data_IF_898725291266
#
_entry.id   IF_898725291266
#
_cell.length_a   1.000
_cell.length_b   1.000
_cell.length_c   1.000
_cell.angle_alpha   90.00
_cell.angle_beta   90.00
_cell.angle_gamma   90.00
#
_symmetry.space_group_name_H-M   'P 1'
#
loop_
_entity.id
_entity.type
_entity.pdbx_description
1 polymer ?
#
# COMPACT_ATOMS: atom_id res chain seq x y z
N UNK A 1 34.93 -3.48 -28.54
CA UNK A 1 33.56 -3.60 -28.31
C UNK A 1 33.25 -3.81 -27.73
N UNK A 2 32.86 -3.48 -26.45
CA UNK A 2 32.17 -3.88 -24.98
C UNK A 2 30.57 -4.35 -25.59
N UNK A 3 30.22 -5.39 -25.28
CA UNK A 3 28.81 -5.73 -25.40
C UNK A 3 28.12 -4.96 -23.84
N UNK A 4 27.33 -3.62 -24.07
CA UNK A 4 26.74 -3.37 -23.58
C UNK A 4 25.91 -4.25 -23.05
N UNK A 5 25.45 -5.36 -21.99
CA UNK A 5 24.13 -6.34 -22.19
C UNK A 5 23.58 -5.44 -21.83
N UNK A 6 21.91 -5.77 -23.33
CA UNK A 6 20.94 -4.58 -23.09
C UNK A 6 19.96 -5.63 -22.05
N UNK A 7 20.72 -4.74 -20.39
CA UNK A 7 19.54 -4.31 -19.31
C UNK A 7 18.62 -4.20 -19.66
N UNK A 8 17.07 -4.25 -18.92
CA UNK A 8 16.22 -3.94 -18.72
C UNK A 8 15.80 -2.68 -17.80
N UNK A 9 16.70 -2.11 -18.05
CA UNK A 9 16.78 -0.80 -17.14
C UNK A 9 16.91 0.77 -17.96
N UNK A 10 15.37 1.19 -17.64
CA UNK A 10 15.07 2.59 -17.63
C UNK A 10 14.66 3.28 -16.78
N UNK A 11 15.24 4.62 -16.54
CA UNK A 11 14.73 5.41 -15.11
C UNK A 11 13.47 5.76 -15.54
N UNK A 12 12.61 6.47 -16.73
CA UNK A 12 10.77 6.32 -16.46
C UNK A 12 10.35 4.84 -15.92
N UNK A 13 11.03 4.12 -16.54
CA UNK A 13 10.20 3.02 -16.01
C UNK A 13 10.29 2.63 -13.72
N UNK A 14 11.45 3.07 -14.05
CA UNK A 14 11.93 2.82 -12.14
C UNK A 14 11.15 4.11 -11.43
N UNK A 15 10.96 5.32 -12.03
CA UNK A 15 10.02 6.26 -11.60
C UNK A 15 8.07 5.83 -11.74
N UNK A 16 7.65 5.18 -12.64
CA UNK A 16 6.40 5.01 -12.91
C UNK A 16 5.80 3.66 -11.13
N UNK A 17 7.49 2.88 -11.50
CA UNK A 17 6.98 2.33 -10.42
C UNK A 17 7.35 2.78 -8.74
N UNK A 18 8.08 3.47 -8.48
CA UNK A 18 8.17 4.29 -6.96
C UNK A 18 6.77 4.81 -6.50
N UNK A 19 6.03 5.92 -7.96
CA UNK A 19 5.24 6.44 -7.66
C UNK A 19 3.63 5.21 -7.57
N UNK A 20 3.83 4.27 -8.06
CA UNK A 20 2.80 3.35 -7.85
C UNK A 20 2.84 2.54 -6.04
N UNK A 21 4.21 2.16 -6.21
CA UNK A 21 4.49 1.93 -4.68
C UNK A 21 4.08 3.05 -3.63
N UNK A 22 4.25 4.08 -3.72
CA UNK A 22 4.73 5.22 -3.15
C UNK A 22 2.88 5.59 -2.71
N UNK A 23 1.97 5.06 -3.80
CA UNK A 23 0.56 5.14 -3.81
C UNK A 23 -0.32 4.55 -2.68
N UNK A 24 0.39 3.04 -3.32
CA UNK A 24 -0.22 1.87 -2.18
C UNK A 24 0.31 2.49 -0.71
N UNK A 25 1.79 3.12 -0.76
CA UNK A 25 1.92 3.33 1.06
C UNK A 25 0.97 4.45 1.56
N UNK A 26 1.04 5.38 0.75
CA UNK A 26 0.21 6.30 1.15
C UNK A 26 -1.40 6.01 1.62
N UNK A 27 -1.63 5.33 0.61
CA UNK A 27 -3.15 4.65 1.15
C UNK A 27 -3.58 3.95 2.48
N UNK A 28 -2.39 3.35 2.84
CA UNK A 28 -1.60 2.63 4.56
C UNK A 28 -1.48 3.89 5.79
N UNK A 29 -0.84 4.92 5.30
CA UNK A 29 -0.66 6.23 5.90
C UNK A 29 -1.96 6.76 6.24
N UNK A 30 -3.14 6.89 4.98
CA UNK A 30 -4.41 7.89 4.96
C UNK A 30 -5.10 6.77 5.69
N UNK A 31 -5.02 6.13 6.59
CA UNK A 31 -6.12 5.45 7.05
C UNK A 31 -6.33 5.93 8.64
N UNK A 32 -4.58 6.54 9.37
CA UNK A 32 -4.36 6.87 10.47
C UNK A 32 -4.95 6.07 11.36
N UNK A 33 -4.68 4.50 10.67
CA UNK A 33 -5.15 3.52 11.92
C UNK A 33 -4.33 3.57 13.09
N UNK A 34 -3.10 4.05 13.22
CA UNK A 34 -2.07 3.91 14.12
C UNK A 34 -1.13 5.32 13.75
N UNK A 35 -0.50 6.38 14.62
CA UNK A 35 0.38 7.37 14.57
C UNK A 35 1.74 6.46 13.94
N UNK A 36 2.56 7.01 13.38
CA UNK A 36 3.69 6.14 12.80
C UNK A 36 3.75 5.72 11.53
N UNK A 37 2.21 5.71 11.01
CA UNK A 37 2.21 4.44 9.21
C UNK A 37 3.42 5.40 8.19
N UNK A 38 3.82 6.75 8.52
CA UNK A 38 4.66 7.07 7.43
C UNK A 38 6.15 6.54 7.34
N UNK A 39 6.40 5.75 8.61
CA UNK A 39 7.55 4.56 8.53
C UNK A 39 7.84 3.65 7.66
N UNK A 40 6.15 2.94 7.92
CA UNK A 40 5.76 1.79 6.57
C UNK A 40 6.13 2.48 5.24
N UNK A 41 5.39 3.40 4.92
CA UNK A 41 6.18 4.42 3.45
C UNK A 41 7.44 4.21 3.69
N UNK A 42 7.77 5.04 4.12
CA UNK A 42 9.55 5.04 4.10
C UNK A 42 10.07 3.83 3.60
N UNK A 43 9.55 2.71 4.48
CA UNK A 43 10.33 1.30 4.47
C UNK A 43 9.78 0.62 2.86
N UNK A 44 8.36 0.69 2.37
CA UNK A 44 8.24 0.37 1.43
C UNK A 44 9.06 1.03 0.17
N UNK A 45 9.59 2.45 -0.12
CA UNK A 45 10.16 3.29 -0.80
C UNK A 45 11.64 2.66 -1.03
N UNK A 46 12.10 2.80 0.03
CA UNK A 46 13.50 1.52 0.51
C UNK A 46 13.62 0.53 -0.17
N UNK A 47 13.01 -0.61 -0.23
CA UNK A 47 12.18 -1.60 -0.57
C UNK A 47 12.56 -2.02 -1.89
N UNK A 48 12.02 -0.47 -2.32
CA UNK A 48 11.85 0.00 -3.90
C UNK A 48 13.46 0.30 -4.43
N UNK A 49 13.37 0.93 -3.94
CA UNK A 49 14.64 1.39 -4.71
C UNK A 49 15.95 0.52 -4.11
N UNK A 50 16.06 -0.47 -2.98
CA UNK A 50 17.09 -1.82 -3.21
C UNK A 50 16.93 -2.63 -3.81
N UNK A 51 15.23 -2.93 -5.09
CA UNK A 51 14.88 -3.72 -5.80
C UNK A 51 15.46 -3.64 -6.90
N UNK A 52 15.41 -2.49 -7.39
CA UNK A 52 15.59 -1.84 -8.58
C UNK A 52 17.24 -1.93 -8.21
N UNK A 53 17.93 -1.80 -7.38
CA UNK A 53 19.17 -2.02 -7.41
C UNK A 53 19.86 -3.16 -7.44
N UNK A 54 19.23 -4.39 -6.61
CA UNK A 54 19.56 -5.79 -6.93
C UNK A 54 19.17 -6.23 -7.90
N UNK A 55 18.13 -5.73 -8.84
CA UNK A 55 17.68 -6.31 -10.19
C UNK A 55 18.73 -5.55 -11.43
N UNK A 56 19.07 -4.47 -10.98
CA UNK A 56 20.23 -4.05 -11.94
C UNK A 56 21.33 -4.92 -11.44
N UNK A 57 21.85 -5.34 -10.06
CA UNK A 57 22.79 -6.05 -10.14
C UNK A 57 23.34 -7.40 -10.43
N UNK A 58 24.60 -8.15 -11.13
CA UNK A 58 24.87 -9.24 -11.07
C UNK A 58 24.62 -10.44 -10.31
N UNK A 59 24.32 -9.84 -8.87
CA UNK A 59 23.56 -11.38 -7.91
C UNK A 59 23.01 -12.37 -8.72
N UNK A 60 23.50 -13.35 -8.48
CA UNK A 60 22.69 -14.65 -8.75
C UNK A 60 21.12 -14.37 -7.49
N UNK A 61 19.70 -15.48 -7.94
CA UNK A 61 18.74 -15.09 -6.95
C UNK A 61 19.25 -15.38 -5.49
N UNK A 62 19.84 -16.33 -5.01
CA UNK A 62 20.34 -16.17 -3.90
C UNK A 62 21.44 -15.43 -3.02
N UNK A 63 22.08 -14.52 -3.97
CA UNK A 63 23.01 -13.60 -3.32
C UNK A 63 21.87 -12.28 -3.21
N UNK A 64 20.98 -12.34 -4.02
CA UNK A 64 19.75 -11.22 -3.91
C UNK A 64 18.81 -10.37 -2.92
N UNK A 65 18.41 -12.18 -2.73
CA UNK A 65 17.81 -12.76 -1.69
C UNK A 65 18.21 -12.38 -0.51
N UNK A 66 19.81 -12.83 -0.21
CA UNK A 66 20.72 -12.92 1.20
C UNK A 66 20.89 -11.17 1.30
N UNK A 67 21.17 -10.26 0.13
CA UNK A 67 21.52 -9.01 0.50
C UNK A 67 19.70 -8.27 0.93
N UNK A 68 18.35 -8.79 0.17
CA UNK A 68 17.25 -8.06 0.65
C UNK A 68 17.21 -8.16 1.69
N UNK A 69 17.27 -9.45 2.55
CA UNK A 69 17.43 -9.45 4.32
C UNK A 69 18.41 -8.66 4.79
N UNK A 70 19.03 -8.81 5.01
CA UNK A 70 20.06 -8.02 5.35
C UNK A 70 20.09 -6.36 5.24
N UNK A 71 19.90 -6.03 4.37
CA UNK A 71 19.17 -4.52 3.96
C UNK A 71 18.06 -4.24 4.98
N UNK A 72 17.20 -5.06 4.86
CA UNK A 72 15.71 -5.46 5.56
C UNK A 72 15.90 -4.91 6.77
N UNK A 73 16.77 -5.51 7.33
CA UNK A 73 17.11 -5.87 8.54
C UNK A 73 17.27 -4.51 8.91
N UNK A 74 18.33 -4.33 8.57
CA UNK A 74 18.92 -2.93 8.73
C UNK A 74 18.21 -1.56 8.18
N UNK A 75 17.27 -1.80 7.18
CA UNK A 75 16.09 -0.56 7.14
C UNK A 75 14.90 -0.62 8.33
N UNK A 76 14.73 -1.43 8.33
CA UNK A 76 13.53 -1.78 9.80
C UNK A 76 14.11 -1.10 10.48
N UNK A 77 15.23 -1.49 11.44
CA UNK A 77 15.76 -1.52 12.46
C UNK A 77 15.83 -0.11 12.77
N UNK A 78 17.16 0.69 11.95
CA UNK A 78 16.10 2.12 11.79
C UNK A 78 15.13 2.91 11.69
N UNK A 79 14.13 2.30 10.76
CA UNK A 79 12.94 2.54 11.03
C UNK A 79 12.49 2.79 12.28
N UNK A 80 12.35 1.47 12.74
CA UNK A 80 11.66 1.86 14.68
C UNK A 80 12.33 2.24 15.42
N UNK A 81 13.33 1.96 15.38
CA UNK A 81 14.47 3.48 16.47
C UNK A 81 13.62 4.48 16.46
N UNK A 82 14.03 4.70 14.56
CA UNK A 82 13.58 6.49 14.42
C UNK A 82 11.78 6.92 14.98
N UNK A 83 11.10 5.99 15.11
CA UNK A 83 9.38 5.98 15.66
C UNK A 83 10.01 5.98 17.12
N UNK A 84 10.74 5.72 17.83
CA UNK A 84 10.68 5.51 19.38
C UNK A 84 11.34 7.28 19.88
N UNK A 85 11.84 7.50 19.26
CA UNK A 85 12.37 9.22 19.31
C UNK A 85 12.41 9.14 20.87
N UNK A 86 14.21 8.70 21.08
CA UNK A 86 14.97 8.10 22.28
C UNK A 86 15.87 9.35 22.45
N UNK A 87 15.97 10.05 23.68
CA UNK A 87 17.23 10.94 23.65
C UNK A 87 18.30 10.51 23.44
N UNK A 88 18.85 11.12 22.59
CA UNK A 88 20.86 11.22 22.23
C UNK A 88 21.48 10.74 23.61
N UNK A 89 21.09 10.99 24.61
CA UNK A 89 22.32 10.42 25.53
C UNK A 89 22.11 9.32 26.11
N UNK A 90 21.14 8.45 25.86
CA UNK A 90 21.67 6.73 25.84
C UNK A 90 22.23 6.23 25.34
N UNK A 91 22.74 5.04 24.93
CA UNK A 91 23.54 4.00 24.69
C UNK A 91 22.46 3.63 23.94
N UNK A 92 23.34 3.28 22.52
CA UNK A 92 22.51 2.38 21.36
C UNK A 92 22.14 1.03 21.59
N UNK A 93 23.01 0.36 22.54
CA UNK A 93 22.19 -0.95 23.53
C UNK A 93 21.09 -1.16 24.55
N UNK A 94 20.85 0.21 25.07
CA UNK A 94 19.61 -0.01 25.44
C UNK A 94 18.52 0.28 24.62
N UNK A 95 18.78 1.72 23.79
CA UNK A 95 17.40 1.49 22.63
C UNK A 95 17.07 0.39 22.10
N UNK A 96 18.11 -0.65 21.68
CA UNK A 96 17.61 -1.89 21.07
C UNK A 96 16.49 -2.89 22.22
N UNK A 97 17.58 -2.51 23.36
CA UNK A 97 16.82 -3.42 24.46
C UNK A 97 15.29 -2.81 24.78
N UNK A 98 15.14 -1.70 24.62
CA UNK A 98 14.12 -0.84 24.51
C UNK A 98 12.71 -1.34 23.14
N UNK A 99 13.35 -1.20 22.36
CA UNK A 99 12.59 -1.86 20.65
C UNK A 99 12.54 -3.41 20.78
N UNK A 100 13.60 -4.05 21.02
CA UNK A 100 13.05 -5.33 21.90
C UNK A 100 11.97 -5.91 22.48
N UNK A 101 12.49 -5.25 23.62
CA UNK A 101 10.99 -5.20 24.83
C UNK A 101 9.52 -5.31 24.22
N UNK A 102 9.85 -3.96 23.62
CA UNK A 102 8.09 -3.48 22.96
C UNK A 102 7.74 -4.25 21.96
N UNK A 103 8.73 -4.60 20.81
CA UNK A 103 8.28 -6.39 20.29
C UNK A 103 7.68 -7.42 20.53
N UNK A 104 8.45 -7.54 21.53
CA UNK A 104 8.85 -9.04 22.59
C UNK A 104 7.17 -9.18 23.31
N UNK A 105 6.87 -7.99 24.05
CA UNK A 105 5.49 -7.75 24.62
C UNK A 105 4.20 -8.00 23.85
N UNK A 106 4.57 -7.32 22.15
CA UNK A 106 3.52 -6.78 21.48
C UNK A 106 3.31 -8.83 20.74
N UNK A 107 3.95 -9.18 20.60
CA UNK A 107 4.03 -11.00 20.22
C UNK A 107 3.51 -11.85 21.02
N UNK A 108 3.82 -11.52 22.60
CA UNK A 108 3.22 -11.84 23.83
C UNK A 108 1.44 -12.28 23.73
N UNK A 109 1.28 -11.11 23.65
CA UNK A 109 -0.40 -10.03 24.10
C UNK A 109 -0.76 -11.06 22.37
N UNK A 110 -0.11 -10.89 21.19
CA UNK A 110 -0.59 -11.59 20.13
C UNK A 110 -1.21 -12.92 20.10
N UNK A 111 -0.03 -13.58 21.07
CA UNK A 111 0.22 -15.54 21.06
C UNK A 111 -1.17 -15.95 21.96
N UNK A 112 -1.06 -14.55 23.10
CA UNK A 112 -1.79 -14.78 24.29
C UNK A 112 -3.45 -14.62 24.12
N UNK A 113 -3.61 -13.89 22.67
CA UNK A 113 -5.17 -13.73 22.08
C UNK A 113 -5.29 -12.45 23.43
N UNK A 114 -4.57 -11.09 23.40
CA UNK A 114 -5.05 -10.21 24.16
C UNK A 114 -4.90 -8.97 23.05
N UNK A 115 -5.50 -7.99 23.19
CA UNK A 115 -5.24 -6.85 22.48
C UNK A 115 -4.14 -6.03 22.07
N UNK A 116 -3.47 -6.07 21.34
CA UNK A 116 -1.88 -5.18 21.25
C UNK A 116 -2.07 -4.24 21.34
N UNK A 117 -1.80 -4.05 22.56
CA UNK A 117 -1.91 -1.85 22.86
C UNK A 117 -0.63 -1.17 21.82
N UNK A 118 0.62 -1.67 21.99
CA UNK A 118 1.42 -1.11 21.12
C UNK A 118 1.51 -0.46 20.34
N UNK A 119 1.00 0.38 19.42
CA UNK A 119 1.52 1.05 18.17
C UNK A 119 2.45 0.48 17.22
N UNK A 120 3.81 0.31 17.83
CA UNK A 120 4.95 -0.38 17.02
C UNK A 120 5.05 -1.53 16.87
N UNK A 121 4.28 -2.57 17.18
CA UNK A 121 3.98 -4.07 16.99
C UNK A 121 3.50 -4.07 15.81
N UNK A 122 2.48 -2.72 15.25
CA UNK A 122 1.29 -2.92 14.39
C UNK A 122 2.49 -2.49 13.04
N UNK A 123 2.93 -1.14 13.81
CA UNK A 123 3.83 -0.64 12.20
C UNK A 123 5.31 -1.59 11.74
N UNK A 124 5.90 -2.45 12.68
CA UNK A 124 6.69 -3.59 12.83
C UNK A 124 5.95 -4.57 11.78
N UNK A 125 4.85 -4.86 12.25
CA UNK A 125 4.12 -6.16 11.34
C UNK A 125 3.71 -5.65 9.91
N UNK A 126 3.38 -4.61 9.28
CA UNK A 126 2.75 -3.50 8.12
C UNK A 126 4.06 -3.65 7.35
N UNK A 127 5.33 -3.43 8.28
CA UNK A 127 6.31 -2.83 7.34
C UNK A 127 7.05 -4.26 6.74
N UNK A 128 6.87 -5.38 7.22
CA UNK A 128 7.61 -6.74 6.08
C UNK A 128 6.59 -6.59 4.80
N UNK A 129 5.22 -6.77 4.64
CA UNK A 129 4.97 -7.09 3.56
C UNK A 129 5.20 -6.02 2.47
N UNK A 130 5.34 -4.76 3.17
CA UNK A 130 5.82 -3.31 2.28
C UNK A 130 6.84 -3.74 1.80
N UNK A 131 7.88 -4.20 2.57
CA UNK A 131 9.29 -4.21 2.25
C UNK A 131 9.39 -5.15 0.91
N UNK A 132 9.06 -6.54 1.14
CA UNK A 132 8.52 -7.80 0.24
C UNK A 132 8.11 -7.23 -0.87
N UNK A 133 6.83 -6.48 -0.71
CA UNK A 133 6.09 -6.12 -2.12
C UNK A 133 7.42 -5.03 -2.87
N UNK A 134 7.78 -3.77 -1.67
CA UNK A 134 9.11 -3.07 -2.82
C UNK A 134 9.91 -3.52 -3.53
N UNK A 135 10.81 -4.32 -2.50
CA UNK A 135 11.71 -5.14 -3.03
C UNK A 135 12.19 -6.09 -4.46
N UNK A 136 10.60 -6.84 -4.16
CA UNK A 136 9.91 -7.67 -5.15
C UNK A 136 9.43 -6.85 -6.08
N UNK A 137 9.20 -5.90 -6.30
CA UNK A 137 8.26 -5.09 -7.49
C UNK A 137 9.69 -4.47 -8.35
N UNK A 138 10.75 -3.89 -7.55
CA UNK A 138 11.87 -3.56 -8.19
C UNK A 138 12.59 -4.27 -9.19
N UNK A 139 13.11 -5.49 -8.37
CA UNK A 139 13.52 -6.72 -8.67
C UNK A 139 13.05 -7.01 -9.97
N UNK A 140 11.45 -6.82 -9.85
CA UNK A 140 10.90 -7.87 -11.29
C UNK A 140 10.68 -7.34 -12.37
N UNK A 141 10.82 -5.53 -12.04
CA UNK A 141 10.86 -4.77 -13.29
C UNK A 141 11.85 -4.82 -14.17
N UNK A 142 13.21 -4.65 -13.55
CA UNK A 142 14.56 -4.65 -13.75
C UNK A 142 14.54 -5.65 -14.60
N UNK A 143 14.34 -6.64 -13.77
CA UNK A 143 15.17 -8.10 -14.21
C UNK A 143 14.30 -9.05 -15.30
N UNK A 144 13.22 -8.83 -15.14
CA UNK A 144 12.29 -9.36 -15.99
C UNK A 144 11.07 -8.72 -16.86
N UNK A 145 11.27 -7.54 -16.71
CA UNK A 145 10.67 -6.77 -17.13
C UNK A 145 8.89 -6.51 -17.00
N UNK A 146 8.37 -7.17 -16.63
CA UNK A 146 7.00 -7.95 -15.96
C UNK A 146 6.15 -6.36 -15.03
N UNK A 147 5.52 -6.08 -15.82
CA UNK A 147 4.66 -5.15 -15.45
C UNK A 147 3.55 -5.93 -14.61
N UNK A 148 3.27 -6.55 -14.73
CA UNK A 148 1.67 -7.50 -14.04
C UNK A 148 2.65 -7.81 -12.41
N UNK A 149 3.41 -8.50 -12.98
CA UNK A 149 3.94 -9.43 -11.72
C UNK A 149 4.56 -8.20 -10.50
N UNK A 150 5.20 -7.37 -11.36
CA UNK A 150 5.80 -5.88 -10.36
C UNK A 150 4.63 -4.66 -9.90
N UNK A 151 3.64 -4.73 -10.27
CA UNK A 151 2.15 -4.00 -9.86
C UNK A 151 1.04 -4.87 -8.74
N UNK A 152 1.08 -5.93 -9.19
CA UNK A 152 -0.16 -6.74 -8.66
C UNK A 152 0.20 -7.02 -6.63
N UNK A 153 1.11 -7.25 -6.11
CA UNK A 153 1.36 -7.16 -5.04
C UNK A 153 1.13 -5.56 -4.27
N UNK A 154 1.37 -4.69 -5.34
CA UNK A 154 0.94 -3.02 -4.69
C UNK A 154 -0.36 -2.97 -4.59
N UNK A 155 -0.86 -3.33 -5.39
CA UNK A 155 -2.42 -3.40 -6.07
C UNK A 155 -3.47 -3.87 -4.91
N UNK A 156 -2.45 -5.60 -4.61
CA UNK A 156 -3.53 -6.32 -3.81
C UNK A 156 -3.23 -5.63 -2.38
N UNK A 157 -2.00 -4.94 -1.75
CA UNK A 157 -1.99 -4.31 -0.11
C UNK A 157 -3.17 -3.17 -0.58
N UNK A 158 -2.91 -2.55 -1.48
CA UNK A 158 -3.96 -1.61 -1.78
C UNK A 158 -5.35 -1.42 -1.58
N UNK A 159 -5.85 -2.15 -2.23
CA UNK A 159 -7.21 -3.36 -1.88
C UNK A 159 -7.53 -4.16 -0.52
N UNK A 160 -6.59 -4.55 -0.17
CA UNK A 160 -6.89 -5.04 1.18
C UNK A 160 -7.32 -4.21 2.38
N UNK A 161 -6.19 -2.88 2.15
CA UNK A 161 -6.75 -1.51 3.09
C UNK A 161 -7.88 -1.00 2.72
N UNK A 162 -8.38 -1.06 1.85
CA UNK A 162 -9.56 -0.60 1.01
C UNK A 162 -10.65 -1.38 1.76
N UNK A 163 -10.45 -2.65 1.31
CA UNK A 163 -11.79 -3.68 2.04
C UNK A 163 -11.79 -3.42 4.01
N UNK A 164 -10.63 -3.09 4.31
CA UNK A 164 -10.84 -2.91 5.97
C UNK A 164 -10.87 -1.69 6.53
N UNK A 165 -11.11 -0.57 5.44
CA UNK A 165 -10.81 1.08 5.90
C UNK A 165 -12.52 1.47 5.13
N UNK A 166 -13.58 1.19 5.98
CA UNK A 166 -14.67 2.66 5.94
C UNK A 166 -14.32 4.05 6.15
N UNK A 167 -13.81 4.37 5.22
CA UNK A 167 -13.13 6.02 5.86
C UNK A 167 -14.55 6.78 5.39
N UNK A 168 -14.93 7.93 6.52
CA UNK A 168 -15.80 8.94 6.13
C UNK A 168 -15.08 9.86 4.59
N UNK A 169 -14.17 9.81 4.68
CA UNK A 169 -12.81 11.14 3.79
C UNK A 169 -12.56 9.99 2.59
N UNK A 170 -13.08 10.63 1.07
CA UNK A 170 -12.75 9.80 -0.10
C UNK A 170 -11.23 9.96 -0.78
N UNK A 171 -10.47 9.35 -0.21
CA UNK A 171 -9.17 8.99 -0.68
C UNK A 171 -9.33 8.36 -1.70
N UNK A 172 -10.45 7.69 -2.83
CA UNK A 172 -10.36 7.31 -3.59
C UNK A 172 -9.53 8.23 -4.90
N UNK A 173 -8.95 9.28 -4.94
CA UNK A 173 -8.15 9.41 -5.71
C UNK A 173 -6.89 8.62 -6.01
N UNK A 174 -6.43 8.53 -4.51
CA UNK A 174 -5.01 7.33 -5.00
C UNK A 174 -5.10 6.13 -5.15
N UNK A 175 -6.08 5.26 -5.38
CA UNK A 175 -6.61 4.68 -6.40
C UNK A 175 -6.52 4.67 -7.83
N UNK A 176 -6.97 6.21 -8.34
CA UNK A 176 -6.66 6.59 -9.77
C UNK A 176 -4.97 6.61 -9.84
N UNK A 177 -4.38 7.43 -8.87
CA UNK A 177 -3.32 7.84 -9.65
C UNK A 177 -2.18 6.41 -9.37
N UNK A 178 -3.08 5.32 -8.46
CA UNK A 178 -1.93 4.43 -8.48
C UNK A 178 -2.14 3.42 -9.59
N UNK A 179 -3.62 3.31 -10.76
CA UNK A 179 -3.85 3.11 -11.86
C UNK A 179 -3.09 3.65 -12.75
N UNK A 180 -3.36 5.05 -12.72
CA UNK A 180 -2.19 6.19 -13.50
C UNK A 180 -0.68 5.42 -13.47
N UNK A 181 0.02 5.82 -12.61
CA UNK A 181 0.87 5.00 -12.70
C UNK A 181 1.92 3.83 -13.11
N UNK A 182 0.63 2.80 -13.11
CA UNK A 182 0.41 1.25 -13.51
C UNK A 182 0.07 1.42 -14.32
N UNK A 183 -0.68 1.78 -15.64
CA UNK A 183 -0.51 2.09 -16.62
C UNK A 183 0.67 2.67 -17.56
N UNK A 184 1.25 3.94 -16.62
CA UNK A 184 2.32 4.47 -17.52
C UNK A 184 3.38 3.11 -17.54
N UNK A 185 3.44 2.72 -16.36
CA UNK A 185 4.29 1.36 -16.24
C UNK A 185 4.40 0.30 -17.59
N UNK A 186 3.42 -0.11 -17.48
CA UNK A 186 2.87 -0.99 -18.18
C UNK A 186 2.95 -0.91 -20.12
N UNK A 187 2.42 0.32 -20.69
CA UNK A 187 2.87 1.04 -21.46
C UNK A 187 4.39 1.25 -21.56
N UNK A 188 5.62 1.82 -21.08
CA UNK A 188 6.94 1.96 -21.07
C UNK A 188 7.60 0.68 -21.21
N UNK A 189 7.20 -0.48 -20.60
CA UNK A 189 7.57 -1.99 -20.53
C UNK A 189 7.43 -2.57 -21.80
N UNK A 190 6.01 -2.34 -22.52
CA UNK A 190 5.43 -2.64 -23.39
C UNK A 190 6.48 -2.37 -24.86
N UNK A 191 6.61 -1.40 -24.93
CA UNK A 191 7.03 0.12 -26.01
C UNK A 191 8.82 -0.50 -25.86
N UNK A 192 9.38 -0.29 -24.39
CA UNK A 192 10.86 -1.62 -24.73
C UNK A 192 11.09 -3.17 -24.80
N UNK A 193 10.01 -3.57 -25.10
CA UNK A 193 9.82 -5.00 -25.50
C UNK A 193 9.57 -4.69 -26.96
N UNK A 194 8.45 -4.12 -27.90
CA UNK A 194 8.31 -3.65 -28.88
C UNK A 194 9.74 -3.60 -29.83
N UNK A 195 10.60 -2.46 -28.99
CA UNK A 195 12.23 -1.76 -29.33
C UNK A 195 12.54 -2.92 -29.65
N UNK A 196 12.89 -4.07 -28.86
CA UNK A 196 14.24 -4.51 -28.62
C UNK A 196 13.02 -5.51 -29.64
N UNK A 197 11.95 -6.18 -30.19
CA UNK A 197 11.93 -6.76 -31.25
C UNK A 197 11.87 -6.24 -32.17
N UNK A 198 11.89 -5.07 -32.86
CA UNK A 198 11.99 -4.50 -33.72
C UNK A 198 13.66 -4.38 -33.90
N UNK A 199 14.81 -4.36 -33.02
CA UNK A 199 15.69 -4.36 -33.69
C UNK A 199 16.46 -5.56 -33.53
N UNK A 200 15.91 -6.58 -32.98
CA UNK A 200 16.19 -8.08 -33.49
C UNK A 200 15.37 -8.31 -35.29
N UNK A 201 15.26 -7.48 -35.27
CA UNK A 201 13.99 -7.81 -36.42
C UNK A 201 14.88 -7.00 -37.60
N UNK A 202 15.85 -6.60 -37.17
CA UNK A 202 16.91 -5.41 -37.73
C UNK A 202 15.56 -4.13 -39.05
N UNK A 203 14.46 -3.98 -38.31
CA UNK A 203 13.72 -3.07 -38.53
C UNK A 203 14.19 -1.63 -38.14
N UNK A 204 14.47 -0.71 -39.22
CA UNK A 204 14.86 0.55 -38.87
C UNK A 204 13.87 1.38 -38.71
N UNK A 205 13.25 1.41 -37.27
CA UNK A 205 12.43 2.82 -36.56
C UNK A 205 12.56 4.27 -37.00
N UNK A 206 12.64 4.96 -37.48
CA UNK A 206 12.93 6.17 -37.72
C UNK A 206 12.84 6.85 -35.81
N UNK A 207 13.92 7.71 -35.61
CA UNK A 207 14.44 7.80 -34.01
C UNK A 207 13.23 9.13 -34.09
N UNK A 208 13.04 9.71 -34.82
CA UNK A 208 11.83 10.86 -34.72
C UNK A 208 10.49 10.25 -34.06
N UNK A 209 10.15 9.32 -34.03
CA UNK A 209 8.84 8.81 -34.02
C UNK A 209 9.17 8.46 -32.11
N UNK A 210 10.33 8.28 -31.54
CA UNK A 210 10.64 7.66 -30.02
C UNK A 210 9.89 8.62 -29.01
N UNK A 211 10.30 9.76 -29.47
CA UNK A 211 10.13 11.07 -28.45
C UNK A 211 8.09 11.20 -28.43
N UNK A 212 7.52 11.37 -29.63
CA UNK A 212 6.09 11.19 -29.70
C UNK A 212 4.95 10.36 -29.03
N UNK A 213 6.11 9.28 -28.94
CA UNK A 213 5.03 7.80 -28.28
C UNK A 213 4.84 8.14 -27.04
N UNK A 214 6.12 8.35 -26.26
CA UNK A 214 5.93 8.88 -24.58
C UNK A 214 5.26 9.78 -24.44
N UNK A 215 5.01 10.84 -25.33
CA UNK A 215 4.51 11.94 -24.76
C UNK A 215 2.49 11.60 -25.25
N UNK A 216 2.66 10.75 -25.79
CA UNK A 216 1.33 10.25 -26.67
C UNK A 216 0.77 9.54 -24.95
N UNK A 217 1.73 8.38 -24.88
CA UNK A 217 1.23 7.75 -23.61
C UNK A 217 1.12 8.58 -22.64
N UNK A 218 1.58 8.83 -22.15
CA UNK A 218 1.52 10.11 -20.85
C UNK A 218 0.07 10.75 -21.01
N UNK A 219 -0.20 11.55 -22.19
CA UNK A 219 -1.33 11.93 -22.05
C UNK A 219 -2.22 11.34 -22.69
N UNK A 220 -2.09 10.08 -22.77
CA UNK A 220 -3.62 9.07 -22.58
C UNK A 220 -3.65 8.29 -21.23
N UNK A 221 -2.69 8.38 -21.01
CA UNK A 221 -2.91 8.02 -19.39
C UNK A 221 -3.48 9.10 -18.41
N UNK A 222 -3.43 10.21 -18.94
CA UNK A 222 -3.84 11.25 -18.07
C UNK A 222 -4.72 11.67 -18.56
N UNK A 223 -5.44 11.21 -19.60
CA UNK A 223 -6.80 11.50 -20.51
C UNK A 223 -7.67 10.13 -20.02
N UNK A 224 -7.46 8.80 -19.53
CA UNK A 224 -8.07 7.67 -18.96
C UNK A 224 -8.37 7.82 -17.61
N UNK A 225 -7.16 8.60 -16.71
CA UNK A 225 -7.44 8.55 -15.41
C UNK A 225 -8.49 9.66 -15.25
N UNK A 226 -8.20 11.26 -16.12
CA UNK A 226 -9.38 11.95 -16.14
C UNK A 226 -10.53 11.57 -16.53
N UNK A 227 -10.73 10.66 -17.33
CA UNK A 227 -11.80 10.28 -17.68
C UNK A 227 -12.40 8.92 -16.41
N UNK A 228 -12.24 8.32 -16.05
CA UNK A 228 -12.20 7.07 -14.64
C UNK A 228 -12.41 8.54 -13.41
N UNK A 229 -11.85 10.09 -13.26
CA UNK A 229 -12.51 10.53 -12.42
C UNK A 229 -13.51 11.69 -12.78
N UNK A 230 -14.19 11.51 -14.06
CA UNK A 230 -15.39 12.15 -14.73
C UNK A 230 -16.89 10.91 -14.34
N UNK A 231 -16.41 10.01 -14.25
CA UNK A 231 -17.59 8.80 -13.51
C UNK A 231 -18.01 9.38 -12.29
N UNK A 232 -19.32 9.89 -12.23
CA UNK A 232 -19.87 9.79 -11.13
C UNK A 232 -20.60 8.32 -10.54
N UNK A 233 -19.90 7.98 -9.10
CA UNK A 233 -20.20 6.83 -8.27
C UNK A 233 -21.56 7.23 -8.01
N UNK A 234 -22.18 6.57 -8.86
CA UNK A 234 -23.46 6.32 -8.89
C UNK A 234 -24.52 5.14 -9.08
N UNK A 235 -23.29 4.72 -8.54
CA UNK A 235 -23.59 2.57 -8.63
C UNK A 235 -24.49 2.97 -7.07
N UNK A 236 -25.81 3.14 -7.17
CA UNK A 236 -26.23 3.15 -6.10
C UNK A 236 -25.97 1.98 -5.15
N UNK A 237 -25.70 1.89 -3.82
CA UNK A 237 -25.17 0.87 -3.25
C UNK A 237 -26.58 -0.22 -3.39
N UNK A 238 -26.51 -1.79 -4.42
CA UNK A 238 -27.27 -2.32 -4.18
C UNK A 238 -27.53 -3.06 -3.15
N UNK A 239 -28.34 -3.16 -2.06
CA UNK A 239 -28.41 -3.61 -0.74
C UNK A 239 -27.90 -5.15 -0.80
N UNK A 240 -28.38 -5.64 -1.88
CA UNK A 240 -28.22 -7.12 -2.11
C UNK A 240 -26.72 -7.33 -2.41
N UNK A 241 -26.15 -6.69 -3.22
CA UNK A 241 -24.85 -6.69 -3.33
C UNK A 241 -23.86 -6.63 -1.81
N UNK A 242 -24.60 -5.70 -0.94
CA UNK A 242 -23.75 -5.68 -0.08
C UNK A 242 -24.31 -6.95 1.11
N UNK A 243 -25.37 -7.53 0.79
CA UNK A 243 -26.03 -8.37 2.06
C UNK A 243 -24.68 -9.35 1.47
N UNK A 244 -24.69 -10.06 0.30
CA UNK A 244 -24.19 -11.19 -0.35
C UNK A 244 -22.23 -10.84 -0.01
N UNK A 245 -21.87 -9.72 -0.31
CA UNK A 245 -20.64 -9.23 0.17
C UNK A 245 -20.36 -9.51 1.51
N UNK A 246 -20.86 -8.89 2.70
CA UNK A 246 -21.15 -9.04 3.86
C UNK A 246 -21.58 -10.64 4.61
N UNK A 247 -22.28 -11.31 4.03
CA UNK A 247 -22.48 -13.20 4.24
C UNK A 247 -20.91 -14.02 3.86
N UNK A 248 -20.21 -13.47 2.62
CA UNK A 248 -19.22 -14.34 2.10
C UNK A 248 -18.13 -13.55 2.88
N UNK A 249 -17.74 -12.41 3.24
CA UNK A 249 -16.93 -11.99 4.29
C UNK A 249 -16.70 -12.16 5.66
N UNK A 250 -18.04 -12.51 6.09
CA UNK A 250 -18.37 -12.92 7.46
C UNK A 250 -18.03 -14.55 7.84
N UNK A 251 -18.36 -15.23 6.32
CA UNK A 251 -18.29 -16.89 6.50
C UNK A 251 -16.32 -17.07 6.82
N UNK A 252 -15.69 -16.14 6.28
CA UNK A 252 -14.43 -15.99 6.54
C UNK A 252 -13.78 -15.30 7.29
N UNK A 253 -14.50 -14.74 7.91
CA UNK A 253 -13.64 -13.65 8.62
C UNK A 253 -14.80 -13.26 9.86
N UNK A 254 -14.92 -14.12 10.74
CA UNK A 254 -16.02 -14.16 12.04
C UNK A 254 -16.11 -12.82 12.61
N UNK A 255 -16.71 -12.24 13.03
CA UNK A 255 -16.64 -11.12 13.51
C UNK A 255 -16.33 -10.38 14.86
N UNK A 256 -15.89 -12.08 15.42
CA UNK A 256 -16.00 -12.53 17.19
C UNK A 256 -14.58 -12.09 17.27
N UNK A 257 -13.08 -12.31 15.96
CA UNK A 257 -12.05 -11.70 16.47
C UNK A 257 -11.76 -10.46 16.73
N UNK A 258 -12.73 -9.20 16.69
CA UNK A 258 -12.44 -7.87 16.18
C UNK A 258 -11.33 -6.91 16.37
N UNK A 259 -10.86 -7.88 17.55
CA UNK A 259 -9.92 -6.73 18.82
C UNK A 259 -8.42 -7.13 18.55
N UNK A 260 -7.64 -8.70 17.67
CA UNK A 260 -6.51 -8.48 17.54
C UNK A 260 -5.16 -7.68 18.05
N UNK A 261 -5.73 -5.97 17.32
CA UNK A 261 -5.00 -4.71 17.47
C UNK A 261 -5.51 -3.83 18.33
N UNK A 262 -6.07 -3.38 19.18
CA UNK A 262 -6.40 -2.36 20.20
C UNK A 262 -5.80 -1.28 19.53
N UNK A 263 -5.00 -1.02 19.08
CA UNK A 263 -3.77 -0.13 18.70
C UNK A 263 -4.92 0.86 17.30
N UNK A 264 -5.45 0.13 16.46
CA UNK A 264 -6.12 0.65 15.95
C UNK A 264 -7.44 1.52 15.87
N UNK A 265 -7.10 2.86 15.40
CA UNK A 265 -8.58 3.83 15.33
C UNK A 265 -9.66 3.44 14.55
N UNK A 266 -10.35 2.34 14.87
CA UNK A 266 -11.58 2.55 13.90
C UNK A 266 -12.52 3.94 13.75
N UNK A 267 -12.59 4.47 12.80
CA UNK A 267 -13.59 5.40 13.04
C UNK A 267 -14.86 4.96 13.27
N UNK A 268 -15.87 4.95 13.98
CA UNK A 268 -17.17 4.30 14.28
C UNK A 268 -17.96 5.23 13.07
N UNK A 269 -18.93 4.21 12.36
CA UNK A 269 -19.85 4.44 11.40
C UNK A 269 -20.73 5.85 12.38
N UNK A 270 -20.94 6.27 11.73
CA UNK A 270 -22.03 7.39 12.00
C UNK A 270 -23.17 7.29 13.14
N UNK A 271 -23.44 6.91 13.85
CA UNK A 271 -24.57 6.74 14.96
C UNK A 271 -25.58 7.15 14.25
N UNK A 272 -26.63 6.11 13.31
CA UNK A 272 -27.85 6.62 12.85
C UNK A 272 -28.49 7.57 13.54
N UNK A 273 -28.05 8.77 13.00
CA UNK A 273 -28.98 10.22 13.72
C UNK A 273 -30.18 9.80 14.04
N UNK A 274 -30.19 9.57 15.51
CA UNK A 274 -31.71 8.98 16.11
C UNK A 274 -32.42 10.21 15.53
N UNK A 275 -33.27 9.74 14.54
CA UNK A 275 -34.23 11.20 14.27
C UNK A 275 -34.45 12.08 14.91
N UNK A 276 -34.73 12.86 14.80
CA UNK A 276 -35.32 14.23 15.74
C UNK A 276 -36.73 13.42 16.21
N UNK A 277 -37.24 12.83 15.40
CA UNK A 277 -39.13 12.21 15.50
C UNK A 277 -38.68 11.28 16.60
N UNK A 278 -37.53 9.82 16.73
CA UNK A 278 -37.37 8.79 17.59
C UNK A 278 -37.70 9.84 19.34
N UNK A 279 -36.66 10.59 19.22
CA UNK A 279 -35.84 12.02 20.59
C UNK A 279 -37.21 12.29 20.75
N UNK A 280 -38.12 12.83 19.77
CA UNK A 280 -39.41 13.64 20.31
C UNK A 280 -40.61 12.60 20.98
N UNK A 281 -40.58 11.22 19.88
CA UNK A 281 -41.62 10.24 20.03
C UNK A 281 -41.11 9.91 21.91
N UNK A 282 -39.36 9.55 22.47
CA UNK A 282 -39.39 8.98 23.32
C UNK A 282 -39.83 9.82 24.97
N UNK A 283 -39.25 11.44 24.09
CA UNK A 283 -39.69 12.76 25.41
C UNK A 283 -41.38 12.43 25.74
N UNK A 284 -42.32 12.61 24.65
CA UNK A 284 -43.47 12.43 24.32
C UNK A 284 -44.10 11.05 25.38
N UNK A 285 -43.58 9.98 25.00
CA UNK A 285 -43.74 9.06 25.46
C UNK A 285 -43.40 8.80 27.24
N UNK A 286 -42.26 9.65 27.86
CA UNK A 286 -42.45 10.00 28.77
C UNK A 286 -43.18 11.22 29.41
N UNK A 287 -43.22 11.94 28.50
CA UNK A 287 -44.16 13.11 29.26
C UNK A 287 -45.80 12.51 29.40
N UNK A 288 -46.24 11.65 28.53
CA UNK A 288 -47.52 11.09 29.10
C UNK A 288 -47.67 9.79 30.26
N UNK A 289 -46.30 9.33 30.53
CA UNK A 289 -46.36 8.53 32.08
C UNK A 289 -46.01 9.79 32.68
N UNK A 290 -46.20 10.97 33.12
CA UNK A 290 -46.00 11.49 34.18
C UNK A 290 -47.56 12.55 34.58
N UNK A 291 -48.74 12.02 33.47
CA UNK A 291 -50.08 12.40 34.14
C UNK A 291 -50.62 11.94 35.71
N UNK A 292 -50.39 12.18 36.73
CA UNK A 292 -51.72 11.34 38.02
C UNK A 292 -52.99 11.51 37.47
N UNK A 293 -53.40 10.82 38.20
CA UNK A 293 -54.86 11.22 38.27
C UNK A 293 -55.64 11.47 39.39
#
# INVERSE_FOLDING_TARGET
MEKSSERWWDLPSAAFLFFAILFSAWRLQSTNWVEGLEHVRNVALAGVVLGLALGQSLFQRRGAILLSIGYMLVVLLWQWLAYIDLPKEILLLEEFEVLFGRLWTGMRDLLANRPVEDPLFFIAYISLPYWLVGAYSGYQTTRHANALTSLLPGAALMFLIYLNHTAATDYNWLFGAYFFAALLLISRLKHLADRRAWMRARVQVPNESSFDINNVTIISAALLVALAWMIPYTIPPNAQAKETWQEVTNKWFPQDDEKVFASINEERPPKPAEAPIQRELADLGRKLRRVPS
#
